data_IF_472500786825
#
_entry.id   IF_472500786825
#
_cell.length_a   1.000
_cell.length_b   1.000
_cell.length_c   1.000
_cell.angle_alpha   90.00
_cell.angle_beta   90.00
_cell.angle_gamma   90.00
#
_symmetry.space_group_name_H-M   'P 1'
#
loop_
_entity.id
_entity.type
_entity.pdbx_description
1 polymer ?
#
# COMPACT_ATOMS: atom_id res chain seq x y z
N UNK A 1 17.49 -0.33 -7.65
CA UNK A 1 16.82 0.05 -6.13
C UNK A 1 15.61 0.12 -6.60
N UNK A 2 14.33 -0.60 -6.14
CA UNK A 2 12.96 0.30 -6.66
C UNK A 2 12.64 1.04 -5.07
N UNK A 3 12.16 2.09 -5.39
CA UNK A 3 11.72 3.30 -4.35
C UNK A 3 11.20 2.66 -3.45
N UNK A 4 11.94 2.31 -1.98
CA UNK A 4 10.89 2.23 -0.76
C UNK A 4 9.43 2.88 -0.95
N UNK A 5 8.82 2.63 -1.16
CA UNK A 5 7.37 3.27 -1.07
C UNK A 5 7.04 3.84 0.08
N UNK A 6 6.75 5.02 0.74
CA UNK A 6 6.27 5.80 1.94
C UNK A 6 5.40 4.68 2.60
N UNK A 7 5.49 4.85 4.13
CA UNK A 7 4.56 4.05 5.05
C UNK A 7 3.14 5.00 5.00
N UNK A 8 3.10 5.97 4.76
CA UNK A 8 2.73 7.54 4.89
C UNK A 8 1.77 7.44 3.54
N UNK A 9 1.99 6.56 2.37
CA UNK A 9 1.35 6.37 0.89
C UNK A 9 0.47 4.83 1.39
N UNK A 10 0.92 4.21 1.97
CA UNK A 10 0.33 2.39 2.16
C UNK A 10 -0.70 2.90 2.90
N UNK A 11 -0.67 3.63 4.46
CA UNK A 11 -1.33 3.96 5.08
C UNK A 11 -2.68 4.86 4.46
N UNK A 12 -2.20 5.46 3.97
CA UNK A 12 -3.47 6.31 2.98
C UNK A 12 -4.22 5.37 2.10
N UNK A 13 -3.87 4.65 1.71
CA UNK A 13 -4.74 3.92 0.90
C UNK A 13 -5.76 2.71 2.17
N UNK A 14 -4.97 2.65 2.67
CA UNK A 14 -5.45 1.57 3.82
C UNK A 14 -6.71 2.08 4.18
N UNK A 15 -6.66 3.50 5.03
CA UNK A 15 -7.33 4.22 5.56
C UNK A 15 -8.33 4.15 4.62
N UNK A 16 -8.80 4.32 3.16
CA UNK A 16 -9.85 4.40 2.45
C UNK A 16 -10.38 2.85 2.25
N UNK A 17 -10.01 1.80 2.25
CA UNK A 17 -10.32 0.52 2.21
C UNK A 17 -11.64 -0.22 3.75
N UNK A 18 -11.77 -1.00 3.14
CA UNK A 18 -12.96 -1.49 4.41
C UNK A 18 -12.42 -3.23 3.95
N UNK A 19 -13.22 -3.72 4.93
CA UNK A 19 -13.22 -5.39 5.20
C UNK A 19 -14.06 -6.03 4.61
N UNK A 20 -15.85 -4.88 4.69
CA UNK A 20 -16.90 -5.47 4.00
C UNK A 20 -17.18 -4.76 2.96
N UNK A 21 -17.02 -3.42 2.57
CA UNK A 21 -17.69 -2.48 1.40
C UNK A 21 -16.33 -3.01 0.39
N UNK A 22 -16.57 -3.72 -0.66
CA UNK A 22 -15.54 -3.43 -2.08
C UNK A 22 -15.80 -1.71 -2.68
N UNK A 23 -14.31 -1.56 -2.79
CA UNK A 23 -13.92 -0.40 -3.53
C UNK A 23 -13.00 -0.82 -5.08
N UNK A 24 -12.88 0.23 -5.92
CA UNK A 24 -12.34 0.25 -7.02
C UNK A 24 -11.08 1.37 -6.88
N UNK A 25 -9.76 1.31 -7.88
CA UNK A 25 -9.12 2.62 -7.43
C UNK A 25 -9.49 3.99 -7.84
N UNK A 26 -10.75 4.09 -8.70
CA UNK A 26 -11.34 5.33 -8.90
C UNK A 26 -12.05 5.87 -8.16
N UNK A 27 -12.21 5.02 -7.10
CA UNK A 27 -13.14 5.68 -6.07
C UNK A 27 -12.04 6.17 -4.30
N UNK A 28 -10.98 5.74 -5.07
CA UNK A 28 -9.57 6.52 -3.87
C UNK A 28 -9.29 7.72 -4.12
N UNK A 29 -9.14 8.54 -3.34
CA UNK A 29 -8.64 9.82 -3.20
C UNK A 29 -6.99 9.51 -3.61
N UNK A 30 -6.23 10.67 -4.14
CA UNK A 30 -4.83 11.40 -4.27
C UNK A 30 -4.49 10.54 -5.53
N UNK A 31 -3.32 11.06 -5.81
CA UNK A 31 -2.66 10.84 -7.53
C UNK A 31 -2.92 8.84 -7.88
N UNK A 32 -3.42 8.66 -9.18
CA UNK A 32 -3.91 7.41 -9.38
C UNK A 32 -2.77 6.40 -9.27
N UNK A 33 -1.10 7.19 -9.68
CA UNK A 33 0.09 6.30 -10.05
C UNK A 33 0.49 5.58 -8.59
N UNK A 34 0.26 6.73 -7.61
CA UNK A 34 0.45 6.50 -6.17
C UNK A 34 -0.07 5.46 -6.04
N UNK A 35 -1.24 5.36 -5.96
CA UNK A 35 -2.19 4.60 -5.13
C UNK A 35 -2.22 3.28 -5.60
N UNK A 36 -1.86 3.17 -7.39
CA UNK A 36 -1.66 1.70 -7.95
C UNK A 36 -0.21 0.88 -7.64
N UNK A 37 0.84 1.95 -7.30
CA UNK A 37 2.03 1.32 -6.50
C UNK A 37 1.53 1.04 -5.17
N UNK A 38 1.17 1.47 -4.39
CA UNK A 38 0.56 1.56 -2.83
C UNK A 38 -0.51 0.03 -2.78
N UNK A 39 -1.35 -0.09 -3.77
CA UNK A 39 -2.13 -1.11 -3.92
C UNK A 39 -1.40 -2.38 -4.09
N UNK A 40 -0.20 -2.46 -5.37
CA UNK A 40 0.72 -3.49 -5.96
C UNK A 40 1.46 -3.88 -4.36
N UNK A 41 2.09 -3.09 -3.86
CA UNK A 41 2.82 -3.46 -3.32
C UNK A 41 1.94 -3.83 -1.11
N UNK A 42 0.80 -3.43 -1.18
CA UNK A 42 -0.10 -3.67 -0.12
C UNK A 42 -0.57 -5.03 -0.65
N UNK A 43 -0.79 -5.85 -1.51
CA UNK A 43 -1.05 -6.86 -1.90
C UNK A 43 -0.81 -7.83 -1.83
N UNK A 44 1.12 -7.52 -2.54
CA UNK A 44 2.90 -8.51 -2.19
C UNK A 44 2.58 -8.30 -0.50
N UNK A 45 2.07 -8.01 0.10
CA UNK A 45 2.50 -7.80 1.98
C UNK A 45 0.68 -8.77 2.16
N UNK A 46 0.26 -8.98 1.49
CA UNK A 46 -1.08 -9.68 1.43
C UNK A 46 -1.65 -9.26 2.52
N UNK A 47 -1.91 -7.27 2.53
CA UNK A 47 -2.74 -6.62 3.57
C UNK A 47 -4.25 -6.10 3.17
N UNK A 48 -4.13 -6.79 1.65
CA UNK A 48 -5.50 -6.35 0.51
C UNK A 48 -6.17 -7.83 0.18
N UNK A 49 -7.35 -7.79 -0.47
CA UNK A 49 -7.64 -8.52 -1.40
C UNK A 49 -8.22 -7.32 -2.56
N UNK A 50 -8.16 -7.95 -3.98
CA UNK A 50 -9.00 -7.47 -4.76
C UNK A 50 -8.64 -8.08 -6.64
N UNK A 51 -9.28 -7.65 -7.06
CA UNK A 51 -8.67 -7.83 -8.83
C UNK A 51 -7.97 -7.17 -9.34
N UNK A 52 -6.47 -7.36 -9.37
CA UNK A 52 -5.35 -6.55 -10.10
C UNK A 52 -5.64 -6.46 -11.76
N UNK A 53 -5.11 -5.69 -12.44
CA UNK A 53 -4.79 -6.10 -13.70
C UNK A 53 -3.24 -5.26 -14.01
N UNK A 54 -2.66 -6.13 -14.70
CA UNK A 54 -1.10 -5.78 -14.98
C UNK A 54 -1.51 -4.92 -16.25
N UNK A 55 -0.33 -3.68 -16.69
CA UNK A 55 0.01 -2.70 -17.39
C UNK A 55 0.08 -3.38 -18.84
N UNK A 56 -0.71 -3.90 -20.00
CA UNK A 56 -0.97 -4.63 -21.37
C UNK A 56 0.61 -4.26 -21.83
N UNK A 57 1.31 -3.07 -21.73
CA UNK A 57 2.29 -2.33 -22.35
C UNK A 57 3.80 -3.26 -21.62
N UNK A 58 3.75 -3.43 -20.64
CA UNK A 58 4.60 -4.42 -19.94
C UNK A 58 5.54 -3.66 -19.40
N UNK A 59 5.44 -2.60 -19.09
CA UNK A 59 5.75 -1.63 -18.21
C UNK A 59 5.99 -2.37 -16.71
N UNK A 60 7.06 -2.38 -16.39
CA UNK A 60 7.74 -3.05 -15.20
C UNK A 60 8.62 -2.37 -14.48
N UNK A 61 8.75 -2.37 -13.20
CA UNK A 61 9.75 -1.78 -12.03
C UNK A 61 10.82 -3.44 -11.27
N UNK A 62 11.56 -3.03 -10.77
CA UNK A 62 12.20 -3.67 -10.12
C UNK A 62 11.39 -4.78 -9.12
N UNK A 63 10.51 -4.33 -8.96
CA UNK A 63 9.05 -5.37 -8.10
C UNK A 63 8.26 -5.53 -9.02
N UNK A 64 8.44 -6.10 -10.16
CA UNK A 64 7.90 -6.79 -11.24
C UNK A 64 7.17 -5.52 -12.28
N UNK A 65 5.52 -6.10 -13.02
CA UNK A 65 4.85 -5.57 -13.82
C UNK A 65 4.06 -4.43 -12.85
N UNK A 66 3.65 -3.66 -13.66
CA UNK A 66 3.13 -2.17 -12.97
C UNK A 66 1.48 -2.43 -13.21
N UNK A 67 0.96 -1.96 -12.04
CA UNK A 67 -0.49 -1.98 -12.26
C UNK A 67 -1.17 -1.34 -13.08
N UNK A 68 -2.16 -1.21 -14.08
CA UNK A 68 -2.72 -0.47 -14.57
C UNK A 68 -4.41 -0.02 -13.93
N UNK A 69 -4.92 -1.02 -13.60
CA UNK A 69 -5.67 -1.09 -13.03
C UNK A 69 -6.38 -2.50 -11.69
N UNK A 70 -7.24 -2.06 -10.82
CA UNK A 70 -7.01 -2.34 -9.61
C UNK A 70 -9.23 -2.21 -8.96
N UNK A 71 -9.77 -3.34 -8.78
CA UNK A 71 -11.18 -3.28 -8.48
C UNK A 71 -11.30 -4.15 -7.05
N UNK A 72 -12.57 -4.23 -6.44
CA UNK A 72 -13.04 -4.98 -5.19
C UNK A 72 -12.20 -4.95 -4.63
N UNK A 73 -11.06 -4.06 -3.73
CA UNK A 73 -10.31 -3.83 -2.88
C UNK A 73 -10.76 -4.09 -1.98
N UNK A 74 -10.28 -4.88 -0.36
CA UNK A 74 -10.63 -5.00 0.71
C UNK A 74 -9.32 -5.04 1.46
N UNK A 75 -9.54 -4.65 2.95
CA UNK A 75 -8.80 -5.14 3.92
C UNK A 75 -8.96 -6.89 4.05
N UNK A 76 -8.02 -7.27 4.48
CA UNK A 76 -7.95 -8.65 4.30
C UNK A 76 -8.02 -8.81 6.37
N UNK A 77 -7.81 -7.47 7.26
CA UNK A 77 -8.32 -7.75 8.21
C UNK A 77 -8.52 -6.15 8.88
N UNK A 78 -8.61 -6.16 10.27
CA UNK A 78 -8.98 -4.45 10.56
C UNK A 78 -7.43 -3.58 10.18
N UNK A 79 -8.32 -2.45 9.83
CA UNK A 79 -7.39 -0.72 9.57
C UNK A 79 -6.19 -0.86 10.61
N UNK A 80 -6.59 -1.13 12.10
CA UNK A 80 -5.95 -1.16 13.43
C UNK A 80 -4.67 -1.71 13.59
N UNK A 81 -4.94 -2.94 13.57
CA UNK A 81 -3.77 -4.27 13.05
C UNK A 81 -2.72 -4.06 12.07
N UNK A 82 -3.37 -3.67 10.87
CA UNK A 82 -2.31 -3.40 9.82
C UNK A 82 -1.15 -2.13 10.11
N UNK A 83 -1.93 -1.10 10.76
CA UNK A 83 -1.34 0.10 10.99
C UNK A 83 0.16 0.03 11.68
N UNK A 84 -0.57 -0.42 12.60
CA UNK A 84 0.80 -1.22 14.40
C UNK A 84 1.95 -2.02 13.57
N UNK A 85 1.45 -3.12 12.57
CA UNK A 85 2.59 -3.78 12.14
C UNK A 85 3.02 -2.80 11.14
N UNK A 86 2.79 -1.91 9.97
CA UNK A 86 3.51 -0.59 9.36
C UNK A 86 4.45 -0.14 9.96
N UNK A 87 3.71 0.36 11.40
CA UNK A 87 4.71 1.67 12.26
C UNK A 87 5.46 0.75 13.07
N UNK A 88 5.60 -0.68 13.34
CA UNK A 88 6.55 -1.44 13.99
C UNK A 88 7.85 -1.66 13.16
N UNK A 89 7.41 -1.66 11.62
CA UNK A 89 8.72 -1.62 10.28
C UNK A 89 9.13 -0.47 10.17
N UNK A 90 9.02 0.99 10.95
CA UNK A 90 9.69 2.08 10.68
C UNK A 90 10.39 1.90 12.15
N UNK A 91 12.04 1.31 11.88
CA UNK A 91 12.89 1.49 13.27
C UNK A 91 12.31 3.20 14.06
N UNK A 92 12.17 2.76 15.43
CA UNK A 92 12.21 3.83 16.08
C UNK A 92 13.27 4.80 15.91
N UNK A 93 13.04 6.27 15.86
CA UNK A 93 14.29 7.21 16.09
C UNK A 93 15.10 6.79 17.31
N UNK A 94 16.41 6.51 17.01
CA UNK A 94 17.90 6.30 17.93
C UNK A 94 17.69 7.80 18.51
N UNK A 95 17.24 8.52 19.40
CA UNK A 95 17.01 9.45 20.30
C UNK A 95 18.52 9.31 20.93
N UNK A 96 19.39 9.67 20.36
CA UNK A 96 20.80 9.09 21.15
C UNK A 96 20.47 10.00 22.37
N UNK A 97 20.99 8.81 23.32
CA UNK A 97 21.55 8.98 24.69
C UNK A 97 22.79 11.20 24.77
N UNK A 98 22.26 11.67 24.22
CA UNK A 98 22.96 13.28 24.99
C UNK A 98 22.98 12.75 26.44
N UNK A 99 23.67 12.06 27.34
CA UNK A 99 24.09 12.52 28.56
C UNK A 99 24.84 13.97 28.64
N UNK A 100 24.33 14.86 29.20
CA UNK A 100 25.27 15.78 29.98
C UNK A 100 25.17 15.51 30.79
#
# INVERSE_FOLDING_TARGET
MSPKLSPALLMSVLCQLSESQPRSLDELSGRRENNLLAIRELFRQGRISGVLRDDPLGAEDAAGPLLCHAERLRLRRSYACQVEELNERVPAPEWGLIRV
#
